data_IF_847823491676
#
_entry.id   IF_847823491676
#
_cell.length_a   1.000
_cell.length_b   1.000
_cell.length_c   1.000
_cell.angle_alpha   90.00
_cell.angle_beta   90.00
_cell.angle_gamma   90.00
#
_symmetry.space_group_name_H-M   'P 1'
#
loop_
_entity.id
_entity.type
_entity.pdbx_description
1 polymer ?
#
# COMPACT_ATOMS: atom_id res chain seq x y z
N UNK A 1 -10.59 1.15 10.61
CA UNK A 1 -11.85 2.16 10.79
C UNK A 1 -12.99 1.58 11.27
N UNK A 2 -14.21 1.72 11.49
CA UNK A 2 -15.60 1.14 11.75
C UNK A 2 -16.44 2.50 11.05
N UNK A 3 -17.39 1.69 10.68
CA UNK A 3 -18.60 2.27 9.98
C UNK A 3 -19.65 2.23 11.52
N UNK A 4 -20.65 3.72 11.86
CA UNK A 4 -21.58 3.69 12.56
C UNK A 4 -22.98 2.87 11.64
N UNK A 5 -23.46 2.18 12.88
CA UNK A 5 -24.59 1.39 12.21
C UNK A 5 -25.80 2.16 12.06
N UNK A 6 -26.25 3.29 12.93
CA UNK A 6 -27.22 4.13 13.03
C UNK A 6 -27.02 5.15 11.37
N UNK A 7 -26.05 6.50 11.76
CA UNK A 7 -25.78 7.32 10.39
C UNK A 7 -25.35 6.35 9.09
N UNK A 8 -24.39 5.97 9.18
CA UNK A 8 -23.72 5.45 8.15
C UNK A 8 -22.18 5.51 7.97
N UNK A 9 -22.06 6.71 9.07
CA UNK A 9 -20.38 7.64 8.84
C UNK A 9 -19.51 6.64 9.60
N UNK A 10 -18.21 6.84 8.96
CA UNK A 10 -16.98 6.18 9.29
C UNK A 10 -16.17 6.68 10.38
N UNK A 11 -15.58 6.34 11.24
CA UNK A 11 -14.83 6.70 12.26
C UNK A 11 -13.52 6.00 12.06
N UNK A 12 -12.43 6.49 12.62
CA UNK A 12 -11.63 5.65 13.28
C UNK A 12 -10.87 5.98 14.72
N UNK A 13 -10.87 5.09 15.31
CA UNK A 13 -10.60 5.16 16.42
C UNK A 13 -9.01 4.52 16.81
N UNK A 14 -8.11 4.63 17.68
CA UNK A 14 -6.67 4.28 17.83
C UNK A 14 -7.04 4.07 19.69
N UNK A 15 -6.77 3.03 20.35
CA UNK A 15 -6.72 2.60 21.54
C UNK A 15 -8.27 3.28 22.16
N UNK A 16 -8.65 4.35 22.28
CA UNK A 16 -9.91 4.91 22.60
C UNK A 16 -10.27 6.27 22.06
N UNK A 17 -9.13 6.97 21.03
CA UNK A 17 -9.83 8.34 20.71
C UNK A 17 -9.92 8.35 19.25
N UNK A 18 -10.95 8.91 18.76
CA UNK A 18 -11.34 8.84 17.35
C UNK A 18 -10.21 10.03 16.94
N UNK A 19 -9.42 9.27 16.17
CA UNK A 19 -8.01 10.08 15.37
C UNK A 19 -8.90 10.56 13.35
N UNK A 20 -10.10 9.94 14.00
CA UNK A 20 -10.72 10.70 12.07
C UNK A 20 -12.61 10.32 12.12
N UNK A 21 -13.09 10.88 11.61
CA UNK A 21 -14.28 10.86 11.25
C UNK A 21 -14.53 11.22 9.79
N UNK A 22 -15.44 10.33 8.69
CA UNK A 22 -15.98 10.71 7.69
C UNK A 22 -17.63 10.85 7.56
N UNK A 23 -18.00 11.85 6.82
CA UNK A 23 -19.61 11.34 6.38
C UNK A 23 -19.61 10.24 5.27
N UNK A 24 -20.86 9.91 5.64
CA UNK A 24 -21.21 8.73 4.30
C UNK A 24 -21.14 9.67 2.71
N UNK A 25 -21.42 10.89 2.84
CA UNK A 25 -21.96 11.54 1.90
C UNK A 25 -20.79 11.86 0.68
N UNK A 26 -19.70 11.64 1.59
CA UNK A 26 -18.29 12.10 0.98
C UNK A 26 -17.65 10.96 0.41
N UNK A 27 -18.60 9.94 0.43
CA UNK A 27 -18.11 8.28 -0.26
C UNK A 27 -19.34 8.34 -2.02
N UNK A 28 -18.57 8.95 -2.89
CA UNK A 28 -19.29 8.60 -3.79
C UNK A 28 -18.86 6.87 -4.72
N UNK A 29 -17.43 6.62 -4.57
CA UNK A 29 -18.00 5.00 -4.30
C UNK A 29 -17.30 4.65 -3.25
N UNK A 30 -17.44 3.30 -2.34
CA UNK A 30 -16.45 2.40 -1.78
C UNK A 30 -17.64 2.66 -0.37
N UNK A 31 -18.83 3.12 -0.53
CA UNK A 31 -19.77 3.43 0.68
C UNK A 31 -20.35 1.93 1.33
N UNK A 32 -20.23 0.93 0.60
CA UNK A 32 -20.76 -0.51 1.06
C UNK A 32 -19.56 -1.50 1.27
N UNK A 33 -18.73 -1.50 -0.18
CA UNK A 33 -17.47 -2.39 0.06
C UNK A 33 -16.71 -2.04 -0.81
N UNK A 34 -14.98 -2.66 -1.18
CA UNK A 34 -14.58 -2.22 -2.03
C UNK A 34 -14.02 -3.57 -2.77
N UNK A 35 -14.01 -3.61 -4.20
CA UNK A 35 -13.68 -4.43 -5.38
C UNK A 35 -12.33 -4.91 -5.26
N UNK A 36 -11.41 -4.23 -4.54
CA UNK A 36 -9.98 -4.58 -4.33
C UNK A 36 -9.50 -3.32 -3.52
N UNK A 37 -8.01 -4.16 -2.77
CA UNK A 37 -7.23 -3.37 -2.00
C UNK A 37 -5.27 -3.59 -2.06
N UNK A 38 -4.88 -2.54 -2.35
CA UNK A 38 -3.65 -2.24 -3.19
C UNK A 38 -2.77 -2.02 -1.88
N UNK A 39 -1.60 -2.43 -2.03
CA UNK A 39 -0.39 -2.04 -0.90
C UNK A 39 0.92 -1.90 -1.89
N UNK A 40 1.47 -0.61 -1.75
CA UNK A 40 2.95 -0.53 -2.18
C UNK A 40 3.24 1.17 -2.24
N UNK A 41 3.72 1.49 -3.21
CA UNK A 41 3.91 2.86 -3.45
C UNK A 41 3.74 3.64 -4.72
N UNK A 42 3.19 4.68 -5.24
CA UNK A 42 3.05 4.94 -6.72
C UNK A 42 3.81 5.95 -6.87
N UNK A 43 4.48 6.31 -8.21
CA UNK A 43 4.93 7.78 -8.36
C UNK A 43 4.43 8.42 -9.67
N UNK A 44 3.89 9.51 -9.73
CA UNK A 44 3.06 9.73 -11.15
C UNK A 44 4.19 10.64 -11.45
N UNK A 45 4.58 10.49 -12.41
CA UNK A 45 6.05 11.68 -13.61
C UNK A 45 5.18 11.54 -14.95
N UNK A 46 5.49 12.74 -15.52
CA UNK A 46 5.06 13.24 -16.83
C UNK A 46 6.11 12.79 -17.98
N UNK A 47 7.22 12.59 -17.47
CA UNK A 47 8.70 12.47 -17.82
C UNK A 47 9.22 13.50 -18.99
N UNK A 48 8.52 14.90 -18.54
CA UNK A 48 8.50 16.18 -18.85
C UNK A 48 10.02 17.03 -19.53
N UNK A 49 11.56 16.11 -19.05
CA UNK A 49 12.64 16.67 -18.99
C UNK A 49 13.52 14.88 -19.57
N UNK A 50 12.78 14.44 -20.16
CA UNK A 50 13.51 12.59 -21.00
C UNK A 50 14.10 11.90 -20.08
N UNK A 51 13.58 12.06 -18.92
CA UNK A 51 13.98 10.89 -17.96
C UNK A 51 12.76 10.81 -17.26
N UNK A 52 12.89 9.51 -16.08
CA UNK A 52 11.68 8.87 -15.33
C UNK A 52 11.63 10.20 -14.31
N UNK A 53 12.03 9.81 -13.15
CA UNK A 53 12.22 11.20 -11.71
C UNK A 53 13.46 11.09 -10.98
N UNK A 54 13.56 11.97 -10.31
CA UNK A 54 14.35 12.05 -9.06
C UNK A 54 13.68 11.66 -8.04
N UNK A 55 12.50 11.78 -8.17
CA UNK A 55 11.40 11.24 -6.88
C UNK A 55 11.76 10.13 -6.26
N UNK A 56 12.56 9.12 -4.98
CA UNK A 56 13.28 8.31 -4.38
C UNK A 56 11.57 7.66 -4.27
N UNK A 57 11.63 6.30 -4.22
CA UNK A 57 10.42 5.45 -3.98
C UNK A 57 11.06 4.90 -2.36
N UNK A 58 10.08 4.87 -1.48
CA UNK A 58 10.46 3.96 0.05
C UNK A 58 11.15 4.92 0.64
N UNK A 59 12.76 4.59 0.94
CA UNK A 59 13.99 5.22 1.71
C UNK A 59 14.76 5.15 0.92
N UNK A 60 14.84 5.39 -0.50
CA UNK A 60 15.89 5.28 -1.50
C UNK A 60 17.34 4.41 -1.11
N UNK A 61 16.53 3.38 -0.20
CA UNK A 61 17.45 2.15 -0.24
C UNK A 61 16.97 1.03 -1.37
N UNK A 62 18.04 0.31 -2.10
CA UNK A 62 17.20 -0.74 -2.51
C UNK A 62 16.62 -1.76 -1.77
N UNK A 63 15.78 -2.40 -2.36
CA UNK A 63 14.64 -3.38 -2.34
C UNK A 63 15.06 -4.76 -1.34
N UNK A 64 16.22 -5.27 -1.77
CA UNK A 64 17.23 -6.14 -1.02
C UNK A 64 18.01 -5.64 0.28
N UNK A 65 17.88 -4.47 0.50
CA UNK A 65 18.74 -4.22 1.63
C UNK A 65 17.92 -4.64 3.02
N UNK A 66 16.72 -5.21 3.08
CA UNK A 66 16.07 -5.47 3.70
C UNK A 66 15.57 -4.34 5.14
N UNK A 67 15.24 -5.01 6.08
CA UNK A 67 14.68 -4.32 7.44
C UNK A 67 15.32 -3.89 7.93
N UNK A 68 14.96 -2.25 8.70
CA UNK A 68 15.68 -1.09 8.73
C UNK A 68 16.50 -0.17 7.77
N UNK A 69 16.23 -0.59 6.42
CA UNK A 69 17.00 0.15 5.19
C UNK A 69 15.71 0.18 3.87
N UNK A 70 15.21 -0.73 3.70
CA UNK A 70 14.07 -0.47 2.44
C UNK A 70 12.90 -0.78 3.19
N UNK A 71 11.88 0.13 2.11
CA UNK A 71 10.68 0.39 2.78
C UNK A 71 9.70 -1.23 2.78
N UNK A 72 9.37 -1.59 4.04
CA UNK A 72 8.55 -2.71 3.73
C UNK A 72 7.08 -3.02 3.97
N UNK A 73 6.24 -3.88 3.54
CA UNK A 73 4.93 -3.86 4.36
C UNK A 73 4.97 -5.20 5.11
N UNK A 74 4.19 -5.36 6.04
CA UNK A 74 4.18 -7.03 6.46
C UNK A 74 3.26 -7.23 7.06
N UNK A 75 3.11 -8.35 7.41
CA UNK A 75 1.62 -8.58 7.89
C UNK A 75 0.16 -8.45 7.28
N UNK A 76 0.41 -8.39 5.82
CA UNK A 76 -0.57 -7.70 4.90
C UNK A 76 -1.97 -8.91 4.92
N UNK A 77 -3.04 -8.19 5.28
CA UNK A 77 -4.17 -8.55 5.51
C UNK A 77 -5.56 -7.78 4.88
N UNK A 78 -6.82 -8.27 4.75
CA UNK A 78 -7.77 -7.45 4.14
C UNK A 78 -8.86 -7.83 5.33
N UNK A 79 -10.15 -7.41 5.29
CA UNK A 79 -11.20 -7.90 5.82
C UNK A 79 -11.96 -8.63 4.53
N UNK A 80 -12.62 -9.46 4.72
CA UNK A 80 -14.15 -9.90 3.61
C UNK A 80 -15.18 -9.76 3.39
N UNK A 81 -15.91 -10.01 2.78
CA UNK A 81 -17.21 -9.22 2.70
C UNK A 81 -18.14 -9.64 3.94
N UNK A 82 -17.91 -10.30 4.87
CA UNK A 82 -18.12 -10.86 6.08
C UNK A 82 -17.59 -10.26 7.64
N UNK A 83 -16.64 -9.37 7.04
CA UNK A 83 -15.56 -8.58 8.22
C UNK A 83 -14.86 -9.89 8.87
N UNK A 84 -14.44 -10.81 8.06
CA UNK A 84 -13.11 -11.93 8.75
C UNK A 84 -12.18 -11.39 8.02
N UNK A 85 -11.57 -10.98 8.96
CA UNK A 85 -9.90 -10.59 8.76
C UNK A 85 -9.03 -12.16 8.03
N UNK A 86 -8.60 -11.69 6.64
CA UNK A 86 -8.24 -12.94 5.53
C UNK A 86 -6.30 -12.29 5.50
N UNK A 87 -5.50 -13.19 5.48
CA UNK A 87 -4.37 -13.01 4.54
C UNK A 87 -4.39 -12.62 3.64
N UNK A 88 -3.48 -11.75 3.00
CA UNK A 88 -3.52 -11.40 1.56
C UNK A 88 -2.48 -12.56 1.13
N UNK A 89 -2.54 -13.63 1.16
CA UNK A 89 -2.03 -14.88 0.55
C UNK A 89 -2.00 -14.71 -0.84
N UNK A 90 -3.11 -14.44 -1.49
CA UNK A 90 -3.76 -14.55 -3.01
C UNK A 90 -3.19 -13.26 -3.29
N UNK A 91 -2.21 -11.93 -3.06
CA UNK A 91 -1.97 -10.76 -3.54
C UNK A 91 -1.22 -10.80 -4.64
N UNK A 92 -1.40 -9.92 -6.21
CA UNK A 92 -1.01 -9.62 -7.53
C UNK A 92 0.16 -8.96 -6.92
N UNK A 93 0.85 -9.66 -7.77
CA UNK A 93 2.48 -8.14 -7.73
C UNK A 93 2.50 -7.87 -8.87
N UNK A 94 2.83 -6.35 -8.94
CA UNK A 94 2.95 -5.08 -9.85
C UNK A 94 3.70 -4.47 -9.64
N UNK A 95 4.56 -4.29 -10.90
CA UNK A 95 5.44 -3.30 -11.15
C UNK A 95 5.79 -2.67 -12.50
N UNK A 96 5.24 -1.25 -12.27
CA UNK A 96 5.21 -0.19 -13.52
C UNK A 96 6.05 0.34 -14.21
N UNK A 97 7.07 0.61 -13.78
CA UNK A 97 8.55 0.74 -13.90
C UNK A 97 9.99 -0.16 -13.49
N UNK A 98 10.08 -1.42 -14.13
CA UNK A 98 11.08 -2.30 -13.04
C UNK A 98 12.39 -2.08 -13.10
N UNK A 99 12.84 -1.26 -13.84
CA UNK A 99 14.49 -0.41 -14.01
C UNK A 99 14.03 0.74 -13.60
N UNK A 100 13.66 1.33 -12.60
CA UNK A 100 13.72 2.32 -12.44
C UNK A 100 13.26 1.90 -10.27
N UNK A 101 12.25 0.85 -10.19
CA UNK A 101 11.92 1.03 -9.33
C UNK A 101 11.28 -0.91 -9.02
N UNK A 102 11.56 -1.36 -8.09
CA UNK A 102 11.32 -2.79 -7.85
C UNK A 102 10.93 -3.36 -6.60
N UNK A 103 9.87 -4.56 -6.82
CA UNK A 103 9.43 -5.53 -5.51
C UNK A 103 10.23 -6.61 -4.85
N UNK A 104 10.93 -6.64 -4.07
CA UNK A 104 11.40 -8.01 -3.13
C UNK A 104 10.35 -8.52 -2.57
N UNK A 105 9.62 -9.80 -3.36
CA UNK A 105 8.34 -10.80 -2.58
C UNK A 105 9.57 -11.39 -1.76
N UNK A 106 9.50 -11.39 -0.13
CA UNK A 106 9.79 -12.19 0.81
C UNK A 106 8.65 -13.56 0.98
N UNK A 107 7.78 -13.61 0.41
CA UNK A 107 6.54 -14.35 0.56
C UNK A 107 6.11 -14.83 2.57
N UNK A 108 5.27 -15.31 2.54
CA UNK A 108 4.82 -15.82 3.87
C UNK A 108 5.92 -16.57 4.66
N UNK A 109 6.05 -15.35 5.60
CA UNK A 109 7.32 -15.83 6.76
C UNK A 109 6.45 -16.13 8.08
N UNK A 110 6.88 -16.86 9.07
CA UNK A 110 6.24 -17.17 10.26
C UNK A 110 5.72 -15.76 11.27
N UNK A 111 6.54 -14.79 11.40
CA UNK A 111 7.14 -13.78 12.22
C UNK A 111 6.46 -12.55 11.30
N UNK A 112 6.52 -12.64 10.15
CA UNK A 112 5.86 -11.49 9.32
C UNK A 112 4.70 -11.64 8.18
N UNK A 113 4.28 -12.72 8.17
CA UNK A 113 3.18 -12.71 7.55
C UNK A 113 3.13 -12.75 5.64
N UNK A 114 2.06 -12.21 4.98
CA UNK A 114 2.36 -11.69 3.98
C UNK A 114 3.12 -10.66 3.82
N UNK A 115 4.50 -10.38 3.72
CA UNK A 115 5.36 -9.06 3.16
C UNK A 115 6.06 -9.32 2.16
N UNK A 116 6.39 -7.92 1.82
CA UNK A 116 7.49 -7.49 0.91
C UNK A 116 8.03 -6.15 0.99
N UNK A 117 9.13 -6.12 0.56
CA UNK A 117 10.21 -4.66 0.44
C UNK A 117 10.18 -4.18 -1.20
N UNK A 118 9.90 -3.10 -1.18
CA UNK A 118 10.03 -1.84 -2.43
C UNK A 118 10.57 -0.65 -2.53
N UNK A 119 11.60 -0.42 -3.35
CA UNK A 119 12.21 0.95 -2.83
C UNK A 119 12.78 0.81 -4.47
N UNK A 120 14.39 1.46 -4.20
CA UNK A 120 15.25 1.29 -5.57
C UNK A 120 15.25 3.02 -6.03
N UNK A 121 16.46 3.55 -6.39
CA UNK A 121 16.78 5.09 -6.58
C UNK A 121 16.31 5.65 -7.53
N UNK A 122 15.32 5.04 -8.22
CA UNK A 122 14.41 5.81 -9.02
C UNK A 122 14.92 6.56 -10.61
N UNK A 123 16.38 6.51 -10.91
CA UNK A 123 16.61 7.25 -11.79
C UNK A 123 17.53 6.26 -12.69
N UNK A 124 16.43 7.19 -14.05
CA UNK A 124 16.88 6.41 -15.30
C UNK A 124 16.62 7.28 -16.35
N UNK A 125 17.48 7.73 -17.53
CA UNK A 125 17.06 8.41 -18.69
C UNK A 125 16.17 7.78 -19.15
N UNK A 126 14.71 8.52 -19.85
CA UNK A 126 14.02 7.89 -20.46
C UNK A 126 14.19 6.97 -22.16
N UNK A 127 13.91 6.46 -22.61
CA UNK A 127 15.12 5.92 -24.11
C UNK A 127 13.85 6.31 -25.06
#
# INVERSE_FOLDING_TARGET
MSQDSVTGHWRRRLVNVDIGYWRKEIFTSLSKSANGVTWGGEIVNMETDGHHTATQMGSDHFRYEGFGKSFCFHNLHYADANLVNREADNAVWMVMNPECYDLQIMGKISQYGVNFSYGDPGFQLSV
#
